data_IF_909838745938
#
_entry.id   IF_909838745938
#
_cell.length_a   1.000
_cell.length_b   1.000
_cell.length_c   1.000
_cell.angle_alpha   90.00
_cell.angle_beta   90.00
_cell.angle_gamma   90.00
#
_symmetry.space_group_name_H-M   'P 1'
#
loop_
_entity.id
_entity.type
_entity.pdbx_description
1 polymer ?
#
# COMPACT_ATOMS: atom_id res chain seq x y z
N UNK A 1 3.98 5.93 -27.30
CA UNK A 1 5.01 4.74 -26.16
C UNK A 1 4.66 3.49 -26.72
N UNK A 2 5.57 2.74 -27.75
CA UNK A 2 5.07 1.74 -27.85
C UNK A 2 4.44 0.20 -26.76
N UNK A 3 3.66 0.14 -26.36
CA UNK A 3 2.94 -0.93 -25.70
C UNK A 3 4.05 -2.01 -25.69
N UNK A 4 5.03 -2.37 -24.70
CA UNK A 4 6.11 -3.18 -24.35
C UNK A 4 5.12 -4.90 -23.88
N UNK A 5 4.95 -5.40 -25.27
CA UNK A 5 4.19 -6.87 -24.91
C UNK A 5 4.97 -7.46 -23.81
N UNK A 6 6.07 -7.39 -23.84
CA UNK A 6 7.06 -8.18 -22.76
C UNK A 6 6.48 -7.87 -21.00
N UNK A 7 6.46 -6.77 -20.93
CA UNK A 7 6.07 -5.92 -19.59
C UNK A 7 4.47 -6.49 -19.54
N UNK A 8 4.10 -6.16 -20.35
CA UNK A 8 2.24 -6.82 -20.25
C UNK A 8 2.16 -8.11 -19.56
N UNK A 9 2.74 -9.16 -20.58
CA UNK A 9 2.83 -10.66 -20.38
C UNK A 9 3.26 -11.16 -19.13
N UNK A 10 4.46 -10.23 -18.70
CA UNK A 10 5.06 -10.63 -16.99
C UNK A 10 3.85 -10.09 -16.17
N UNK A 11 3.53 -9.03 -16.35
CA UNK A 11 2.42 -8.10 -15.65
C UNK A 11 0.95 -8.58 -15.10
N UNK A 12 0.27 -9.72 -16.44
CA UNK A 12 -0.68 -10.51 -16.42
C UNK A 12 -0.37 -12.03 -15.37
N UNK A 13 0.85 -12.14 -15.82
CA UNK A 13 1.52 -13.42 -15.32
C UNK A 13 1.71 -13.14 -12.91
N UNK A 14 1.87 -12.14 -12.88
CA UNK A 14 2.55 -11.81 -11.65
C UNK A 14 0.91 -11.62 -10.85
N UNK A 15 0.31 -10.76 -11.71
CA UNK A 15 -1.29 -10.68 -11.10
C UNK A 15 -1.73 -12.01 -11.11
N UNK A 16 -2.34 -12.68 -11.66
CA UNK A 16 -2.52 -14.24 -11.72
C UNK A 16 -1.85 -14.48 -10.57
N UNK A 17 -0.69 -15.06 -10.55
CA UNK A 17 -0.07 -15.47 -9.33
C UNK A 17 -0.22 -15.18 -7.88
N UNK A 18 -1.18 -13.84 -7.97
CA UNK A 18 -1.08 -12.97 -6.27
C UNK A 18 -2.51 -13.15 -6.39
N UNK A 19 -4.08 -13.03 -7.38
CA UNK A 19 -4.99 -13.65 -7.22
C UNK A 19 -5.32 -14.76 -6.73
N UNK A 20 -4.33 -15.73 -7.00
CA UNK A 20 -4.37 -17.05 -6.46
C UNK A 20 -3.53 -17.20 -5.10
N UNK A 21 -3.49 -16.27 -4.60
CA UNK A 21 -3.20 -16.11 -3.04
C UNK A 21 -4.39 -16.24 -1.83
N UNK A 22 -4.51 -17.19 -1.27
CA UNK A 22 -5.24 -17.28 -0.71
C UNK A 22 -5.46 -16.02 0.40
N UNK A 23 -6.56 -15.68 1.00
CA UNK A 23 -6.76 -14.80 1.85
C UNK A 23 -5.89 -14.84 3.20
N UNK A 24 -5.68 -15.72 3.93
CA UNK A 24 -4.93 -16.35 4.98
C UNK A 24 -3.57 -16.10 4.62
N UNK A 25 -3.24 -16.46 3.78
CA UNK A 25 -1.93 -16.74 3.44
C UNK A 25 -1.22 -14.92 3.12
N UNK A 26 -2.66 -14.45 2.51
CA UNK A 26 -2.16 -12.86 2.47
C UNK A 26 -1.93 -12.19 3.77
N UNK A 27 -3.00 -12.67 4.74
CA UNK A 27 -2.83 -11.76 6.25
C UNK A 27 -1.20 -12.24 6.82
N UNK A 28 -1.04 -13.42 7.21
CA UNK A 28 -0.14 -14.07 7.49
C UNK A 28 1.20 -13.18 6.95
N UNK A 29 1.33 -13.01 5.63
CA UNK A 29 2.49 -12.59 4.94
C UNK A 29 2.19 -10.84 5.44
N UNK A 30 1.48 -9.86 5.58
CA UNK A 30 1.13 -9.00 5.65
C UNK A 30 1.65 -8.56 6.86
N UNK A 31 0.92 -9.35 7.96
CA UNK A 31 1.72 -8.90 9.16
C UNK A 31 3.30 -9.28 9.82
N UNK A 32 3.57 -10.65 8.70
CA UNK A 32 5.34 -10.82 8.55
C UNK A 32 5.81 -9.76 8.57
N UNK A 33 5.63 -9.17 7.30
CA UNK A 33 6.06 -7.94 6.65
C UNK A 33 6.18 -6.13 7.46
N UNK A 34 4.97 -6.42 8.44
CA UNK A 34 4.56 -5.04 8.77
C UNK A 34 5.91 -5.21 10.30
N UNK A 35 5.88 -6.91 10.99
CA UNK A 35 6.87 -6.66 11.30
C UNK A 35 8.40 -6.43 11.27
N UNK A 36 8.89 -6.85 10.18
CA UNK A 36 10.18 -6.67 9.53
C UNK A 36 10.03 -4.79 9.16
N UNK A 37 8.95 -3.90 8.91
CA UNK A 37 9.28 -2.80 8.77
C UNK A 37 9.52 -1.97 10.10
N UNK A 38 9.41 -2.38 10.91
CA UNK A 38 9.30 -1.60 11.92
C UNK A 38 10.96 -1.95 12.63
N UNK A 39 11.48 -2.96 11.91
CA UNK A 39 12.93 -2.94 12.63
C UNK A 39 13.85 -2.13 11.67
N UNK A 40 13.38 -1.51 10.38
CA UNK A 40 14.01 -0.82 9.45
C UNK A 40 14.06 0.71 9.88
N UNK A 41 15.48 1.24 10.27
CA UNK A 41 15.56 2.50 10.84
C UNK A 41 14.92 3.48 10.38
N UNK A 42 14.55 3.66 8.93
CA UNK A 42 13.93 4.54 7.94
C UNK A 42 12.65 4.75 8.31
N UNK A 43 12.15 3.64 8.72
CA UNK A 43 10.53 3.56 9.17
C UNK A 43 10.36 3.99 10.33
N UNK A 44 11.12 3.43 11.55
CA UNK A 44 10.79 3.98 12.60
C UNK A 44 11.02 5.40 12.87
N UNK A 45 12.10 5.95 12.76
CA UNK A 45 12.34 7.31 12.16
C UNK A 45 11.56 8.72 11.63
N UNK A 46 11.05 8.22 10.27
CA UNK A 46 10.35 8.62 10.10
C UNK A 46 9.00 9.72 10.47
N UNK A 47 8.61 10.82 10.68
CA UNK A 47 8.03 11.88 10.78
C UNK A 47 7.05 11.44 9.94
N UNK A 48 7.26 11.91 8.37
CA UNK A 48 6.51 12.01 7.24
C UNK A 48 6.35 10.61 6.84
N UNK A 49 5.30 9.90 6.57
CA UNK A 49 5.36 8.51 5.40
C UNK A 49 3.71 8.43 4.20
N UNK A 50 4.35 8.52 3.35
CA UNK A 50 3.52 8.04 1.97
C UNK A 50 3.52 6.48 2.43
N UNK A 51 2.04 5.97 1.75
CA UNK A 51 1.75 4.70 2.04
C UNK A 51 0.43 4.52 1.07
N UNK A 52 -0.01 3.59 0.43
CA UNK A 52 -0.69 3.15 -0.53
C UNK A 52 -2.17 2.62 0.10
N UNK A 53 -3.34 2.76 0.31
CA UNK A 53 -4.62 1.85 0.35
C UNK A 53 -4.43 0.55 -0.59
N UNK A 54 -4.54 -0.79 -0.04
CA UNK A 54 -4.38 -1.70 -0.36
C UNK A 54 -5.30 -2.10 -1.13
N UNK A 55 -5.84 -2.76 -2.84
CA UNK A 55 -6.70 -2.98 -3.70
C UNK A 55 -6.71 -4.36 -4.04
N UNK A 56 -7.38 -5.45 -3.85
CA UNK A 56 -7.50 -6.46 -4.88
C UNK A 56 -6.66 -7.76 -3.49
N UNK A 57 -5.97 -8.22 -4.27
CA UNK A 57 -4.65 -9.36 -3.59
C UNK A 57 -3.27 -8.63 -3.32
N UNK A 58 -3.23 -7.18 -3.14
CA UNK A 58 -2.57 -6.74 -2.02
C UNK A 58 -1.96 -6.79 -0.74
N UNK A 59 -0.77 -6.51 -0.38
CA UNK A 59 -0.39 -6.60 1.10
C UNK A 59 -1.39 -5.89 1.83
N UNK A 60 -1.99 -6.32 3.02
CA UNK A 60 -2.63 -5.50 3.57
C UNK A 60 -1.98 -4.08 4.65
N UNK A 61 -2.31 -2.95 4.03
CA UNK A 61 -1.34 -2.08 4.51
C UNK A 61 -2.47 -1.03 6.12
N UNK A 62 -3.57 -1.54 5.98
CA UNK A 62 -4.80 -1.11 6.74
C UNK A 62 -3.77 -0.73 8.43
N UNK A 63 -3.43 -1.86 8.84
CA UNK A 63 -2.72 -2.11 10.19
C UNK A 63 -1.48 -1.34 10.55
N UNK A 64 -0.98 -1.33 9.14
CA UNK A 64 0.26 -0.16 9.14
C UNK A 64 0.14 1.53 9.16
N UNK A 65 -1.02 1.48 8.13
CA UNK A 65 -1.30 2.59 8.51
C UNK A 65 -2.07 3.25 9.79
N UNK A 66 -2.95 2.56 10.41
CA UNK A 66 -3.50 2.92 11.18
C UNK A 66 -2.39 2.74 13.16
N UNK A 67 -1.17 2.36 12.32
CA UNK A 67 0.00 2.20 13.91
C UNK A 67 0.48 3.60 13.44
N UNK A 68 0.60 3.90 12.29
CA UNK A 68 1.43 5.16 11.62
C UNK A 68 0.70 6.35 12.24
N UNK A 69 -0.49 6.31 12.70
CA UNK A 69 -1.45 7.79 12.51
C UNK A 69 -1.18 7.57 14.51
N UNK A 70 -1.33 6.27 15.40
CA UNK A 70 -1.45 6.07 16.47
C UNK A 70 0.17 6.75 16.68
N UNK A 71 1.12 6.40 16.53
CA UNK A 71 2.52 7.00 16.62
C UNK A 71 2.36 8.24 16.42
N UNK A 72 1.32 9.11 16.05
CA UNK A 72 1.68 10.77 15.82
C UNK A 72 2.22 10.70 14.52
N UNK A 73 2.48 10.31 13.55
CA UNK A 73 3.14 10.01 11.94
C UNK A 73 2.52 10.85 11.23
N UNK A 74 3.16 11.86 10.56
CA UNK A 74 2.39 12.81 9.20
C UNK A 74 1.48 10.99 8.57
N UNK A 75 0.82 10.58 7.93
CA UNK A 75 0.43 9.96 7.30
C UNK A 75 -0.31 10.16 6.00
N UNK A 76 0.40 9.80 4.58
CA UNK A 76 -0.34 10.55 3.15
C UNK A 76 -0.52 8.94 2.31
N UNK A 77 -1.84 9.46 2.05
CA UNK A 77 -2.61 8.46 0.81
C UNK A 77 -2.45 9.16 -0.61
N UNK A 78 -2.10 8.15 -1.89
CA UNK A 78 -2.09 8.53 -2.78
C UNK A 78 -3.20 9.13 -3.45
N UNK A 79 -3.67 10.31 -3.89
CA UNK A 79 -5.01 10.14 -4.95
C UNK A 79 -4.31 10.74 -6.32
N UNK A 80 -4.97 9.85 -7.34
CA UNK A 80 -4.48 9.95 -8.71
C UNK A 80 -5.70 11.37 -9.13
N UNK A 81 -5.22 12.26 -9.94
CA UNK A 81 -5.60 13.43 -10.25
C UNK A 81 -5.24 13.56 -11.82
N UNK A 82 -5.97 13.17 -12.45
CA UNK A 82 -5.64 13.62 -14.20
C UNK A 82 -4.54 12.32 -14.20
N UNK A 83 -3.55 13.05 -14.86
CA UNK A 83 -2.07 12.08 -14.60
C UNK A 83 -1.40 12.25 -13.68
N UNK A 84 -1.64 12.71 -12.82
CA UNK A 84 -0.93 13.61 -11.81
C UNK A 84 -0.83 12.33 -10.55
N UNK A 85 -0.02 11.88 -9.48
CA UNK A 85 -0.34 11.32 -8.39
C UNK A 85 0.12 12.59 -7.42
N UNK A 86 -1.15 12.67 -5.80
CA UNK A 86 -0.66 13.75 -5.20
C UNK A 86 -1.00 12.68 -4.06
N UNK A 87 0.09 12.98 -2.88
CA UNK A 87 -0.18 12.47 -1.98
C UNK A 87 -0.93 13.57 -0.84
N UNK A 88 -2.22 12.65 -0.16
CA UNK A 88 -2.83 13.93 0.90
C UNK A 88 -2.73 13.08 1.79
N UNK A 89 -2.51 14.28 2.93
CA UNK A 89 -2.69 13.62 4.24
C UNK A 89 -3.65 13.34 4.66
N UNK A 90 -4.04 12.11 6.11
CA UNK A 90 -4.64 11.63 5.94
C UNK A 90 -4.72 11.72 8.18
N UNK A 91 -5.70 11.91 8.83
CA UNK A 91 -5.92 11.66 10.05
C UNK A 91 -6.97 10.62 10.86
N UNK A 92 -7.36 9.82 9.76
CA UNK A 92 -8.41 8.74 9.90
C UNK A 92 -8.52 7.96 8.83
N UNK A 93 -9.22 6.74 8.76
CA UNK A 93 -9.89 6.05 8.25
C UNK A 93 -11.57 6.65 7.34
N UNK A 94 -11.68 7.58 8.30
CA UNK A 94 -13.18 8.22 8.09
C UNK A 94 -13.00 9.32 6.93
N UNK A 95 -11.61 9.54 6.76
CA UNK A 95 -11.05 10.60 6.01
C UNK A 95 -11.30 10.41 4.34
N UNK A 96 -11.41 9.03 4.19
CA UNK A 96 -11.41 8.34 2.84
C UNK A 96 -12.94 7.73 2.64
N UNK A 97 -12.71 8.63 1.24
CA UNK A 97 -13.58 8.02 -0.02
C UNK A 97 -13.57 6.91 -1.08
N UNK A 98 -14.19 6.46 -1.47
CA UNK A 98 -13.89 5.14 -2.29
C UNK A 98 -13.24 6.23 -3.44
N UNK A 99 -12.38 6.07 -4.19
CA UNK A 99 -11.07 6.30 -5.71
C UNK A 99 -12.38 5.96 -6.45
N UNK A 100 -12.84 6.82 -7.91
CA UNK A 100 -13.73 6.46 -9.24
C UNK A 100 -12.71 5.76 -9.99
#
# INVERSE_FOLDING_TARGET
MEDNTEKKSLRNLLLEKRDNTSYDLMKIASAKIQKKLKKIYAYKNATKVGIYYPIGSEILTQDIIQELISDGKEVFLPKVVGKNLEFRKITSFSSLEKGN
#
